data_IF_587706291638
#
_entry.id   IF_587706291638
#
_cell.length_a   1.000
_cell.length_b   1.000
_cell.length_c   1.000
_cell.angle_alpha   90.00
_cell.angle_beta   90.00
_cell.angle_gamma   90.00
#
_symmetry.space_group_name_H-M   'P 1'
#
loop_
_entity.id
_entity.type
_entity.pdbx_description
1 polymer ?
#
# COMPACT_ATOMS: atom_id res chain seq x y z
N UNK A 1 -7.42 -8.28 0.71
CA UNK A 1 -8.60 -7.46 -0.07
C UNK A 1 -8.91 -7.33 -0.90
N UNK A 2 -8.13 -7.12 -2.03
CA UNK A 2 -8.31 -7.41 -3.18
C UNK A 2 -8.22 -9.22 -4.01
N UNK A 3 -8.54 -10.27 -3.10
CA UNK A 3 -8.73 -11.20 -3.55
C UNK A 3 -7.37 -12.15 -4.19
N UNK A 4 -6.50 -11.58 -4.22
CA UNK A 4 -4.89 -12.09 -4.73
C UNK A 4 -4.69 -13.34 -4.31
N UNK A 5 -4.12 -14.42 -4.64
CA UNK A 5 -3.66 -15.45 -4.46
C UNK A 5 -2.22 -15.77 -2.89
N UNK A 6 -2.58 -16.10 -2.06
CA UNK A 6 -1.75 -16.20 -0.89
C UNK A 6 -0.44 -16.47 -1.38
N UNK A 7 0.62 -15.82 -0.72
CA UNK A 7 1.63 -16.15 -0.75
C UNK A 7 2.30 -15.11 0.49
N UNK A 8 3.82 -15.99 0.85
CA UNK A 8 4.80 -15.08 1.64
C UNK A 8 4.51 -13.30 1.56
N UNK A 9 3.93 -12.96 0.66
CA UNK A 9 4.33 -11.51 0.05
C UNK A 9 3.31 -10.42 0.84
N UNK A 10 2.31 -11.05 1.36
CA UNK A 10 1.74 -11.08 2.67
C UNK A 10 2.32 -10.21 3.66
N UNK A 11 3.09 -11.41 4.26
CA UNK A 11 3.65 -10.87 5.38
C UNK A 11 4.54 -9.69 5.36
N UNK A 12 5.42 -9.51 4.36
CA UNK A 12 5.96 -7.82 4.10
C UNK A 12 5.24 -6.81 4.06
N UNK A 13 4.24 -7.17 3.51
CA UNK A 13 2.95 -6.07 3.40
C UNK A 13 2.47 -5.77 5.02
N UNK A 14 2.32 -6.70 6.03
CA UNK A 14 2.11 -6.78 6.88
C UNK A 14 3.48 -5.73 7.82
N UNK A 15 4.07 -6.51 7.67
CA UNK A 15 5.83 -5.75 8.48
C UNK A 15 5.54 -4.34 7.66
N UNK A 16 5.46 -3.98 6.63
CA UNK A 16 5.66 -2.66 6.25
C UNK A 16 5.03 -1.68 6.73
N UNK A 17 3.48 -2.10 6.91
CA UNK A 17 2.56 -1.09 7.68
C UNK A 17 2.79 -1.14 9.35
N UNK A 18 3.48 -2.99 9.92
CA UNK A 18 3.61 -2.16 11.71
C UNK A 18 4.86 -1.54 11.29
N UNK A 19 5.84 -1.28 10.64
CA UNK A 19 7.60 -0.61 10.60
C UNK A 19 6.47 0.90 10.68
N UNK A 20 5.83 1.34 9.81
CA UNK A 20 5.15 2.83 9.52
C UNK A 20 4.72 3.59 10.44
N UNK A 21 3.67 2.40 10.91
CA UNK A 21 2.76 2.92 12.43
C UNK A 21 3.68 2.66 13.89
N UNK A 22 4.70 2.37 13.90
CA UNK A 22 5.69 2.45 15.13
C UNK A 22 6.33 3.52 14.86
N UNK A 23 6.63 3.94 13.84
CA UNK A 23 7.61 5.54 13.46
C UNK A 23 6.44 6.30 13.32
N UNK A 24 5.30 6.40 12.57
CA UNK A 24 4.74 7.46 12.72
C UNK A 24 3.57 7.90 14.21
N UNK A 25 3.47 6.72 14.75
CA UNK A 25 2.80 6.59 16.26
C UNK A 25 1.41 6.43 15.91
N UNK A 26 0.67 5.83 15.02
CA UNK A 26 -0.78 5.91 14.72
C UNK A 26 -0.90 4.87 13.26
N UNK A 27 -2.31 3.86 13.27
CA UNK A 27 -2.31 3.44 12.12
C UNK A 27 -2.16 4.00 10.97
N UNK A 28 -2.18 3.40 10.07
CA UNK A 28 -1.57 3.91 8.53
C UNK A 28 -2.41 3.35 7.81
N UNK A 29 -3.22 2.37 8.07
CA UNK A 29 -4.67 2.58 6.74
C UNK A 29 -6.03 1.92 7.44
N UNK A 30 -6.44 3.00 8.61
CA UNK A 30 -7.37 2.45 9.26
C UNK A 30 -8.77 2.71 8.08
N UNK A 31 -9.64 2.22 8.62
CA UNK A 31 -10.93 2.51 7.43
C UNK A 31 -12.19 1.78 8.37
N UNK A 32 -13.23 2.88 8.06
CA UNK A 32 -14.06 2.36 8.71
C UNK A 32 -15.27 1.17 7.74
N UNK A 33 -14.91 0.85 7.08
CA UNK A 33 -15.11 -0.30 6.16
C UNK A 33 -13.81 -0.76 5.52
N UNK A 34 -14.01 -2.20 4.22
CA UNK A 34 -13.30 -2.33 3.05
C UNK A 34 -13.23 -0.83 2.39
N UNK A 35 -14.15 -0.55 1.84
CA UNK A 35 -13.96 0.37 0.99
C UNK A 35 -13.53 1.76 1.22
N UNK A 36 -13.85 2.16 2.57
CA UNK A 36 -12.65 3.24 3.21
C UNK A 36 -11.02 2.95 3.53
N UNK A 37 -11.21 1.52 3.69
CA UNK A 37 -9.93 1.49 3.87
C UNK A 37 -9.18 0.98 2.82
N UNK A 38 -9.50 0.85 1.54
CA UNK A 38 -8.80 0.73 0.64
C UNK A 38 -8.85 2.19 0.06
N UNK A 39 -9.82 2.81 0.45
CA UNK A 39 -9.49 4.12 -0.58
C UNK A 39 -8.29 5.28 0.71
N UNK A 40 -7.91 4.54 1.84
CA UNK A 40 -6.60 4.74 2.68
C UNK A 40 -5.87 4.86 1.85
N UNK A 41 -5.40 3.07 1.15
CA UNK A 41 -4.11 2.58 1.09
C UNK A 41 -4.15 3.37 -0.84
N UNK A 42 -4.66 3.59 -0.99
CA UNK A 42 -4.99 4.27 -2.64
C UNK A 42 -4.02 5.91 -2.10
N UNK A 43 -4.79 6.33 -1.41
CA UNK A 43 -4.03 7.89 -0.79
C UNK A 43 -3.10 8.05 -0.84
N UNK A 44 -2.35 6.81 -0.14
CA UNK A 44 -1.09 6.93 -0.04
C UNK A 44 -0.38 6.46 -0.72
N UNK A 45 -1.06 4.83 -1.69
CA UNK A 45 0.02 4.32 -2.83
C UNK A 45 -0.32 4.12 -3.79
N UNK A 46 -1.60 5.26 -4.19
CA UNK A 46 -2.05 5.43 -5.58
C UNK A 46 -2.85 4.23 -5.82
N UNK A 47 -3.40 4.42 -6.86
CA UNK A 47 -4.07 3.19 -7.92
C UNK A 47 -3.41 1.93 -8.36
N UNK A 48 -4.20 0.38 -7.54
CA UNK A 48 -3.06 -0.33 -8.03
C UNK A 48 -2.95 -0.53 -9.41
N UNK A 49 -1.69 -1.29 -10.32
CA UNK A 49 -1.13 -1.26 -11.25
C UNK A 49 -2.26 -2.30 -12.11
N UNK A 50 -2.15 -1.41 -13.02
CA UNK A 50 -3.14 -3.08 -13.97
C UNK A 50 -2.81 -4.44 -14.03
N UNK A 51 -1.52 -4.61 -13.73
CA UNK A 51 -0.87 -6.44 -13.65
C UNK A 51 -1.49 -6.60 -12.62
N UNK A 52 -1.67 -6.18 -11.35
CA UNK A 52 -2.39 -6.43 -10.07
C UNK A 52 -3.72 -6.62 -9.99
N UNK A 53 -4.52 -5.31 -11.05
CA UNK A 53 -5.95 -5.71 -10.74
C UNK A 53 -6.22 -6.83 -11.70
N UNK A 54 -5.78 -7.13 -12.55
CA UNK A 54 -5.75 -8.19 -13.31
C UNK A 54 -6.21 -9.65 -13.20
N UNK A 55 -5.12 -9.74 -11.93
CA UNK A 55 -5.46 -10.72 -11.29
C UNK A 55 -6.31 -10.80 -10.33
N UNK A 56 -6.84 -9.80 -9.89
CA UNK A 56 -7.53 -9.40 -8.62
C UNK A 56 -9.25 -10.15 -8.51
N UNK A 57 -9.00 -11.03 -7.95
CA UNK A 57 -11.15 -11.67 -8.05
C UNK A 57 -11.71 -10.73 -7.63
N UNK A 58 -11.66 -9.73 -6.53
CA UNK A 58 -12.61 -9.26 -5.85
C UNK A 58 -12.26 -7.35 -6.25
N UNK A 59 -11.31 -7.23 -7.76
CA UNK A 59 -11.56 -6.02 -8.20
C UNK A 59 -12.63 -5.21 -8.06
N UNK A 60 -13.92 -5.73 -8.94
CA UNK A 60 -15.02 -4.90 -8.91
C UNK A 60 -15.82 -4.57 -7.55
N UNK A 61 -15.67 -4.99 -6.78
CA UNK A 61 -15.63 -4.72 -5.66
C UNK A 61 -15.11 -3.17 -4.96
N UNK A 62 -14.33 -2.46 -5.50
CA UNK A 62 -13.55 -1.28 -5.36
C UNK A 62 -13.55 -0.25 -6.53
N UNK A 63 -13.46 -0.96 -8.28
CA UNK A 63 -13.43 -0.26 -9.31
C UNK A 63 -14.53 -0.49 -10.08
N UNK A 64 -14.85 0.41 -10.71
CA UNK A 64 -15.90 0.90 -11.98
C UNK A 64 -14.66 0.80 -13.00
N UNK A 65 -16.06 -0.10 -14.07
CA UNK A 65 -15.16 0.03 -15.69
C UNK A 65 -15.62 0.84 -16.74
N UNK A 66 -14.34 1.76 -16.77
CA UNK A 66 -14.70 2.99 -17.26
C UNK A 66 -14.77 2.60 -19.11
N UNK A 67 -16.17 1.83 -19.71
CA UNK A 67 -15.92 1.68 -21.17
C UNK A 67 -15.12 2.31 -22.16
N UNK A 68 -15.23 3.85 -22.65
CA UNK A 68 -14.92 5.03 -23.18
C UNK A 68 -13.02 4.46 -23.21
N UNK A 69 -12.67 4.40 -21.64
CA UNK A 69 -11.38 4.84 -21.67
C UNK A 69 -10.64 3.19 -21.25
N UNK A 70 -11.57 2.17 -21.15
CA UNK A 70 -10.98 1.05 -21.40
C UNK A 70 -10.59 0.49 -19.99
N UNK A 71 -10.67 0.92 -19.35
CA UNK A 71 -10.10 0.72 -17.75
C UNK A 71 -10.73 1.02 -16.49
N UNK A 72 -9.95 0.15 -15.31
CA UNK A 72 -11.26 0.40 -14.06
C UNK A 72 -10.77 1.69 -13.37
N UNK A 73 -11.43 2.08 -12.69
CA UNK A 73 -11.89 3.49 -12.03
C UNK A 73 -11.73 3.11 -10.78
N UNK A 74 -11.66 3.59 -9.77
CA UNK A 74 -11.93 3.86 -7.83
C UNK A 74 -13.27 4.04 -7.83
N UNK A 75 -13.87 3.15 -6.97
CA UNK A 75 -15.30 3.78 -6.58
C UNK A 75 -14.90 4.84 -6.03
N UNK A 76 -15.40 6.16 -6.00
CA UNK A 76 -15.00 7.27 -5.15
C UNK A 76 -16.17 6.94 -4.00
N UNK A 77 -16.29 6.42 -2.65
CA UNK A 77 -16.99 6.53 -1.43
C UNK A 77 -16.72 7.88 -0.45
N UNK A 78 -17.32 8.76 0.01
CA UNK A 78 -17.27 9.51 1.23
C UNK A 78 -17.52 8.63 2.63
N UNK A 79 -16.53 8.68 3.07
CA UNK A 79 -16.69 7.95 4.40
C UNK A 79 -17.97 8.43 5.38
N UNK A 80 -18.00 8.19 6.50
CA UNK A 80 -19.21 9.12 7.47
C UNK A 80 -19.18 10.36 7.86
N UNK A 81 -18.03 10.62 7.55
CA UNK A 81 -17.37 11.78 7.90
C UNK A 81 -18.06 13.09 6.47
N UNK A 82 -18.44 12.41 5.57
CA UNK A 82 -18.25 12.77 4.41
C UNK A 82 -16.78 13.27 3.69
N UNK A 83 -15.91 12.82 4.03
CA UNK A 83 -14.42 12.60 3.20
C UNK A 83 -14.47 11.88 2.17
N UNK A 84 -13.78 12.14 0.98
CA UNK A 84 -13.65 11.61 -0.07
C UNK A 84 -11.78 11.55 -0.34
N UNK A 85 -11.35 10.21 -0.46
CA UNK A 85 -10.14 10.50 -0.97
C UNK A 85 -9.21 10.18 -1.85
N UNK A 86 -8.65 11.11 -2.59
CA UNK A 86 -8.25 10.72 -3.98
C UNK A 86 -6.94 10.27 -3.59
N UNK A 87 -6.67 8.92 -4.63
CA UNK A 87 -5.69 8.42 -5.19
C UNK A 87 -4.47 9.13 -5.16
N UNK A 88 -3.51 8.42 -4.38
CA UNK A 88 -1.87 9.33 -4.39
C UNK A 88 -2.20 10.96 -3.83
N UNK A 89 -3.38 11.36 -3.06
CA UNK A 89 -3.42 12.66 -2.46
C UNK A 89 -2.47 13.13 -1.46
N UNK A 90 -2.32 11.49 -0.91
CA UNK A 90 -1.32 11.86 0.61
C UNK A 90 0.16 10.83 0.09
N UNK A 91 0.55 10.90 -0.83
CA UNK A 91 1.72 10.27 -0.80
C UNK A 91 2.42 9.10 0.49
N UNK A 92 3.33 7.84 0.78
CA UNK A 92 3.16 7.46 1.45
C UNK A 92 4.85 7.95 1.99
N UNK A 93 5.69 8.41 1.09
CA UNK A 93 6.87 8.83 1.13
C UNK A 93 6.45 10.40 1.70
N UNK A 94 5.96 11.22 1.27
CA UNK A 94 5.40 12.07 2.45
C UNK A 94 4.86 12.11 3.49
N UNK A 95 4.60 10.78 3.95
CA UNK A 95 3.59 10.95 5.30
C UNK A 95 5.13 10.30 6.14
N UNK A 96 5.98 9.52 5.60
CA UNK A 96 6.92 9.04 6.62
C UNK A 96 8.08 10.39 6.74
N UNK A 97 8.30 11.01 5.55
CA UNK A 97 8.92 12.14 5.36
C UNK A 97 10.54 11.63 4.84
N UNK A 98 11.79 12.05 4.92
CA UNK A 98 12.96 12.21 4.40
C UNK A 98 13.58 12.28 5.73
N UNK A 99 14.08 12.49 6.51
CA UNK A 99 14.37 12.26 7.97
C UNK A 99 15.48 11.07 7.49
N UNK A 100 15.12 9.82 7.97
CA UNK A 100 15.26 8.78 6.83
C UNK A 100 15.20 8.07 5.90
N UNK A 101 16.03 8.53 4.86
CA UNK A 101 15.39 8.15 3.49
C UNK A 101 15.81 6.20 3.21
N UNK A 102 16.56 5.92 3.81
CA UNK A 102 16.67 4.25 3.98
C UNK A 102 15.44 3.63 4.53
N UNK A 103 15.06 3.89 5.48
CA UNK A 103 13.85 3.47 6.31
C UNK A 103 12.51 3.80 5.35
N UNK A 104 12.28 4.96 4.94
CA UNK A 104 11.12 5.46 3.59
C UNK A 104 11.24 4.31 2.85
N UNK A 105 12.55 4.42 2.11
CA UNK A 105 12.53 3.20 1.21
C UNK A 105 12.19 1.89 1.35
N UNK A 106 12.33 1.03 2.56
CA UNK A 106 12.48 0.07 3.28
C UNK A 106 10.86 -0.04 3.13
N UNK A 107 10.34 1.04 3.83
CA UNK A 107 8.88 0.85 3.61
C UNK A 107 7.80 0.60 2.53
N UNK A 108 8.81 1.49 1.51
CA UNK A 108 7.89 1.82 0.49
C UNK A 108 7.87 0.67 -0.15
N UNK A 109 9.03 -0.18 -0.09
CA UNK A 109 9.44 -1.52 -1.00
C UNK A 109 8.37 -2.36 -0.49
N UNK A 110 8.06 -2.75 1.00
CA UNK A 110 7.16 -3.71 1.37
C UNK A 110 5.66 -3.06 0.97
N UNK A 111 5.31 -1.71 0.93
CA UNK A 111 3.87 -1.86 0.78
C UNK A 111 3.70 -1.62 -0.75
N UNK A 112 4.59 -2.57 -1.70
CA UNK A 112 4.49 -2.38 -3.07
C UNK A 112 2.81 -3.15 -3.40
N UNK A 113 2.32 -2.78 -4.30
CA UNK A 113 1.08 -3.25 -4.94
C UNK A 113 1.03 -4.85 -5.23
N UNK A 114 2.25 -5.14 -6.26
CA UNK A 114 2.58 -6.30 -6.71
C UNK A 114 3.23 -7.03 -5.44
N UNK A 115 2.68 -8.30 -5.29
CA UNK A 115 3.31 -9.52 -4.44
C UNK A 115 4.70 -9.81 -5.04
N UNK A 116 5.12 -9.86 -6.62
CA UNK A 116 6.05 -10.38 -7.53
C UNK A 116 7.10 -9.29 -7.38
N UNK A 117 6.97 -8.18 -7.12
CA UNK A 117 7.89 -7.22 -6.98
C UNK A 117 7.89 -6.49 -5.29
N UNK A 118 7.34 -6.68 -4.80
CA UNK A 118 7.59 -6.39 -3.17
C UNK A 118 8.55 -6.89 -2.47
N UNK A 119 8.99 -6.32 -1.76
CA UNK A 119 10.41 -6.87 -1.05
C UNK A 119 10.48 -7.69 -0.36
N UNK A 120 10.84 -8.75 -0.61
CA UNK A 120 10.83 -10.33 -0.19
C UNK A 120 11.76 -10.55 1.63
N UNK A 121 11.73 -11.34 2.22
CA UNK A 121 12.68 -11.39 3.47
C UNK A 121 14.02 -11.85 3.05
N UNK A 122 14.59 -12.07 2.33
CA UNK A 122 15.76 -12.70 1.88
C UNK A 122 16.56 -11.26 1.63
N UNK A 123 15.63 -10.51 0.41
CA UNK A 123 16.13 -8.86 0.17
C UNK A 123 16.18 -8.13 1.34
N UNK A 124 15.19 -8.05 1.99
CA UNK A 124 15.30 -6.89 3.41
C UNK A 124 16.50 -7.47 4.08
N UNK A 125 16.97 -8.37 4.24
CA UNK A 125 17.63 -8.62 5.10
C UNK A 125 19.31 -7.79 4.74
N UNK A 126 18.82 -7.41 3.46
CA UNK A 126 19.98 -7.04 2.24
C UNK A 126 20.23 -5.68 2.10
N UNK A 127 18.77 -5.17 2.49
CA UNK A 127 18.75 -3.60 2.32
C UNK A 127 19.52 -2.77 3.31
N UNK A 128 19.84 -1.85 3.10
CA UNK A 128 20.92 -0.76 3.59
C UNK A 128 20.12 -0.38 4.93
N UNK A 129 19.03 -0.15 5.00
CA UNK A 129 18.33 0.35 6.24
C UNK A 129 18.91 -0.70 7.06
N UNK A 130 18.39 -2.23 7.16
CA UNK A 130 18.57 -3.14 8.17
C UNK A 130 20.35 -3.42 7.94
N UNK A 131 20.89 -3.31 7.73
CA UNK A 131 22.67 -3.83 7.37
C UNK A 131 23.00 -2.51 8.10
N UNK A 132 22.73 -1.41 7.63
CA UNK A 132 23.23 -0.34 8.67
C UNK A 132 23.02 -0.31 10.32
N UNK A 133 22.03 -0.88 10.59
CA UNK A 133 21.07 -1.28 12.24
C UNK A 133 21.98 -2.32 12.79
N UNK A 134 22.45 -2.92 12.06
CA UNK A 134 23.70 -4.44 12.88
C UNK A 134 24.90 -3.76 13.01
N UNK A 135 25.30 -4.68 14.38
CA UNK A 135 26.50 -4.18 14.89
C UNK A 135 27.84 -4.50 13.92
N UNK A 136 28.89 -3.90 14.14
CA UNK A 136 29.67 -3.75 13.20
C UNK A 136 30.87 -5.12 13.21
#
# INVERSE_FOLDING_TARGET
MLGIPYTTAIDMWSLGCIMAELYIGYPIFPGESENDQMSRIMEMRDVPPPEVLEVSERKMKFFTLDKEKKKLDPIMLENSRGKLRKPNGKPLDYVIGDEDPDFNDFVIKCLDWNPETRLTPDDALKHVWVLKGLPP
#
